data_IF_076218687687
#
_entry.id   IF_076218687687
#
_cell.length_a   1.000
_cell.length_b   1.000
_cell.length_c   1.000
_cell.angle_alpha   90.00
_cell.angle_beta   90.00
_cell.angle_gamma   90.00
#
_symmetry.space_group_name_H-M   'P 1'
#
loop_
_entity.id
_entity.type
_entity.pdbx_description
1 polymer ?
#
# COMPACT_ATOMS: atom_id res chain seq x y z
N UNK A 1 0.00 3.07 11.55
CA UNK A 1 -0.81 1.85 11.96
C UNK A 1 0.13 0.77 12.37
N UNK A 2 -0.31 -0.31 13.09
CA UNK A 2 0.42 -1.12 13.96
C UNK A 2 -0.01 -2.65 13.42
N UNK A 3 0.94 -3.36 12.41
CA UNK A 3 1.12 -4.74 12.08
C UNK A 3 2.28 -5.35 12.11
N UNK A 4 2.28 -6.77 11.74
CA UNK A 4 3.18 -7.48 12.14
C UNK A 4 3.02 -8.41 10.84
N UNK A 5 4.56 -9.33 10.07
CA UNK A 5 4.30 -10.21 8.55
C UNK A 5 3.60 -11.33 9.66
N UNK A 6 2.97 -11.74 8.74
CA UNK A 6 2.43 -13.45 8.76
C UNK A 6 2.74 -14.72 7.21
N UNK A 7 3.37 -15.54 7.81
CA UNK A 7 3.39 -16.12 6.80
C UNK A 7 1.98 -17.09 6.10
N UNK A 8 1.64 -17.11 4.69
CA UNK A 8 0.10 -17.79 4.34
C UNK A 8 0.59 -19.19 4.06
N UNK A 9 1.38 -19.91 4.40
CA UNK A 9 1.84 -21.23 4.35
C UNK A 9 1.95 -21.95 5.48
N UNK A 10 2.87 -21.53 6.53
CA UNK A 10 3.46 -22.33 7.65
C UNK A 10 2.99 -20.74 8.75
N UNK A 11 2.01 -19.79 8.80
CA UNK A 11 1.94 -19.24 9.49
C UNK A 11 2.92 -18.46 10.64
N UNK A 12 4.00 -18.47 10.40
CA UNK A 12 5.08 -17.91 11.18
C UNK A 12 4.84 -16.24 10.95
N UNK A 13 4.70 -15.90 12.32
CA UNK A 13 4.62 -14.27 12.73
C UNK A 13 6.50 -13.78 12.43
N UNK A 14 6.39 -12.35 11.99
CA UNK A 14 7.91 -11.44 11.74
C UNK A 14 7.14 -10.03 12.38
N UNK A 15 8.53 -9.67 12.85
CA UNK A 15 7.86 -8.65 13.29
C UNK A 15 7.96 -6.86 12.04
N UNK A 16 7.32 -6.24 12.34
CA UNK A 16 7.08 -5.30 11.34
C UNK A 16 8.18 -4.82 10.67
N UNK A 17 9.30 -4.87 11.35
CA UNK A 17 10.81 -4.41 10.84
C UNK A 17 11.58 -5.91 10.51
N UNK A 18 11.29 -6.57 9.93
CA UNK A 18 11.79 -7.85 8.95
C UNK A 18 11.97 -7.62 7.34
N UNK A 19 13.06 -7.85 7.07
CA UNK A 19 13.47 -6.88 5.58
C UNK A 19 13.63 -8.23 5.24
N UNK A 20 12.68 -9.26 4.48
CA UNK A 20 12.43 -9.73 3.83
C UNK A 20 10.98 -10.09 3.49
N UNK A 21 10.50 -10.20 2.21
CA UNK A 21 9.51 -10.67 1.56
C UNK A 21 8.51 -12.13 1.96
N UNK A 22 9.50 -12.83 2.14
CA UNK A 22 9.33 -14.39 1.97
C UNK A 22 9.74 -14.93 3.43
N UNK A 23 9.48 -15.86 4.07
CA UNK A 23 9.61 -16.35 5.35
C UNK A 23 10.97 -17.25 5.39
N UNK A 24 11.54 -16.78 6.27
CA UNK A 24 12.56 -17.07 6.58
C UNK A 24 12.67 -19.01 6.96
N UNK A 25 11.40 -19.39 7.20
CA UNK A 25 11.14 -21.54 7.67
C UNK A 25 10.97 -21.76 6.29
N UNK A 26 10.06 -21.35 5.54
CA UNK A 26 9.89 -21.93 4.31
C UNK A 26 9.77 -21.57 2.93
N UNK A 27 10.24 -20.03 3.24
CA UNK A 27 9.64 -19.40 2.09
C UNK A 27 8.47 -19.31 1.20
N UNK A 28 7.54 -19.38 1.83
CA UNK A 28 6.56 -18.81 1.47
C UNK A 28 5.85 -17.03 1.85
N UNK A 29 5.36 -16.55 1.14
CA UNK A 29 5.11 -15.17 1.27
C UNK A 29 4.26 -14.80 2.20
N UNK A 30 5.11 -13.39 3.01
CA UNK A 30 4.23 -13.03 4.15
C UNK A 30 3.32 -12.13 3.53
N UNK A 31 2.48 -11.80 4.36
CA UNK A 31 1.38 -11.17 4.59
C UNK A 31 0.89 -9.90 5.77
N UNK A 32 1.07 -8.39 5.43
CA UNK A 32 0.81 -7.38 6.34
C UNK A 32 -0.27 -7.92 6.90
N UNK A 33 -0.69 -8.61 8.52
CA UNK A 33 -1.61 -8.14 8.94
C UNK A 33 -2.12 -7.01 10.33
N UNK A 34 -2.75 -6.26 10.17
CA UNK A 34 -3.34 -5.60 10.88
C UNK A 34 -3.81 -5.71 12.33
N UNK A 35 -3.26 -4.92 13.24
CA UNK A 35 -3.55 -5.29 14.45
C UNK A 35 -5.05 -4.63 14.43
N UNK A 36 -5.82 -4.05 14.15
CA UNK A 36 -6.60 -3.33 14.28
C UNK A 36 -7.31 -3.09 12.71
N UNK A 37 -8.91 -3.29 12.68
CA UNK A 37 -9.92 -2.30 11.34
C UNK A 37 -8.58 -1.11 10.93
N UNK A 38 -8.26 -0.54 9.81
CA UNK A 38 -7.57 0.45 9.12
C UNK A 38 -9.45 1.35 9.09
N UNK A 39 -8.66 2.89 9.67
CA UNK A 39 -9.84 4.00 9.37
C UNK A 39 -9.71 4.58 8.21
N UNK A 40 -11.03 4.26 6.88
CA UNK A 40 -10.94 4.87 6.12
C UNK A 40 -11.28 6.37 5.65
N UNK A 41 -11.19 7.19 4.87
CA UNK A 41 -12.05 8.42 5.03
C UNK A 41 -13.22 8.03 4.04
N UNK A 42 -14.89 8.72 4.88
CA UNK A 42 -15.84 7.95 4.16
C UNK A 42 -16.19 9.53 3.09
N UNK A 43 -16.82 9.02 1.63
CA UNK A 43 -16.65 9.68 0.48
C UNK A 43 -15.01 9.94 -0.11
N UNK A 44 -15.34 11.10 -1.01
CA UNK A 44 -14.02 11.25 -2.30
C UNK A 44 -12.81 12.14 -1.17
N UNK A 45 -11.79 11.46 -0.77
CA UNK A 45 -10.76 11.63 -0.95
C UNK A 45 -10.39 13.08 -1.40
N UNK A 46 -9.85 13.67 -0.87
CA UNK A 46 -8.95 15.09 -1.40
C UNK A 46 -7.63 14.56 -1.46
N UNK A 47 -6.60 13.88 -1.01
CA UNK A 47 -5.48 13.30 -1.31
C UNK A 47 -5.20 11.72 -0.99
N UNK A 48 -4.57 11.47 -1.87
CA UNK A 48 -3.80 10.01 -1.28
C UNK A 48 -3.31 9.63 -0.02
N UNK A 49 -3.04 10.52 0.72
CA UNK A 49 -2.83 10.69 2.24
C UNK A 49 -3.71 10.56 3.19
N UNK A 50 -4.97 10.90 2.52
CA UNK A 50 -5.96 10.84 3.74
C UNK A 50 -6.19 9.34 3.94
N UNK A 51 -5.83 8.67 3.73
CA UNK A 51 -5.67 7.26 3.99
C UNK A 51 -4.69 6.47 5.06
N UNK A 52 -3.66 7.86 5.15
CA UNK A 52 -2.46 7.56 6.04
C UNK A 52 -3.20 6.90 7.16
N UNK A 53 -3.89 7.27 8.12
CA UNK A 53 -4.83 6.56 9.15
C UNK A 53 -4.59 4.58 9.23
N UNK A 54 -4.49 4.15 8.09
CA UNK A 54 -5.01 3.23 7.34
C UNK A 54 -3.53 2.30 6.61
N UNK A 55 -2.91 3.27 6.83
CA UNK A 55 -1.31 2.81 6.18
C UNK A 55 -0.42 2.80 7.34
N UNK A 56 1.38 2.05 7.37
CA UNK A 56 1.83 2.09 8.24
C UNK A 56 2.22 3.57 8.27
N UNK A 57 2.81 3.45 9.53
CA UNK A 57 3.54 4.87 10.23
C UNK A 57 4.99 5.10 9.39
N UNK A 58 5.39 6.12 8.85
CA UNK A 58 5.94 6.87 8.03
C UNK A 58 6.08 7.82 7.49
N UNK A 59 7.07 8.69 7.02
CA UNK A 59 6.93 10.03 6.00
C UNK A 59 7.07 9.74 4.89
N UNK A 60 5.66 9.91 4.34
CA UNK A 60 5.55 9.55 2.65
C UNK A 60 4.68 10.96 2.15
N UNK A 61 4.43 11.51 3.29
CA UNK A 61 3.62 12.71 2.18
C UNK A 61 4.62 13.84 1.15
N UNK A 62 6.12 13.39 1.09
CA UNK A 62 6.52 14.49 0.33
C UNK A 62 6.38 14.28 -1.25
N UNK A 63 5.73 12.55 -1.46
CA UNK A 63 5.57 12.26 -2.85
C UNK A 63 3.80 12.66 -3.42
N UNK A 64 3.88 13.19 -4.64
CA UNK A 64 2.66 13.12 -5.04
C UNK A 64 2.40 11.56 -5.88
N UNK A 65 1.40 11.08 -5.60
CA UNK A 65 0.65 9.52 -6.07
C UNK A 65 -0.69 9.70 -5.49
N UNK A 66 -1.49 9.08 -6.50
CA UNK A 66 -3.27 8.33 -5.98
C UNK A 66 -3.65 9.88 -7.13
N UNK A 67 -5.27 9.72 -6.49
CA UNK A 67 -6.38 10.70 -7.07
C UNK A 67 -6.36 10.59 -8.62
N UNK A 68 -6.03 8.94 -9.24
CA UNK A 68 -6.11 9.15 -10.71
C UNK A 68 -7.49 9.27 -10.81
N UNK A 69 -7.89 9.15 -12.31
CA UNK A 69 -8.94 9.98 -13.17
C UNK A 69 -9.52 8.22 -12.84
N UNK A 70 -10.90 8.65 -12.46
CA UNK A 70 -12.04 7.28 -13.25
C UNK A 70 -12.81 7.26 -13.98
N UNK A 71 -13.34 7.21 -15.07
CA UNK A 71 -13.71 7.22 -16.85
C UNK A 71 -14.83 6.07 -16.93
N UNK A 72 -16.03 6.91 -16.94
CA UNK A 72 -17.48 6.26 -17.19
C UNK A 72 -16.62 5.22 -18.56
N UNK A 73 -16.53 4.10 -19.22
CA UNK A 73 -16.72 3.42 -20.57
C UNK A 73 -18.27 3.93 -21.31
N UNK A 74 -17.88 4.21 -22.19
CA UNK A 74 -18.90 4.71 -23.35
C UNK A 74 -19.90 3.29 -24.03
N UNK A 75 -18.99 2.07 -23.86
CA UNK A 75 -19.34 1.12 -24.94
C UNK A 75 -20.14 0.26 -23.83
N UNK A 76 -19.52 0.12 -22.77
CA UNK A 76 -20.18 -0.82 -21.62
C UNK A 76 -21.25 -0.16 -20.44
N UNK A 77 -22.45 -0.37 -20.27
CA UNK A 77 -22.84 0.43 -19.62
C UNK A 77 -22.72 -0.21 -17.80
N UNK A 78 -22.88 1.02 -17.23
CA UNK A 78 -21.93 0.39 -15.55
C UNK A 78 -20.77 0.03 -15.43
N UNK A 79 -20.03 0.39 -16.44
CA UNK A 79 -18.32 0.34 -16.44
C UNK A 79 -17.58 1.53 -16.49
N UNK A 80 -16.63 1.53 -15.57
CA UNK A 80 -15.76 2.40 -14.78
C UNK A 80 -14.06 1.99 -15.52
N UNK A 81 -13.11 2.75 -15.62
CA UNK A 81 -11.64 2.49 -15.72
C UNK A 81 -10.71 3.70 -14.80
N UNK A 82 -10.49 2.76 -13.82
CA UNK A 82 -9.54 3.56 -12.94
C UNK A 82 -8.20 3.49 -13.23
N UNK A 83 -7.95 5.34 -13.83
CA UNK A 83 -6.63 5.12 -15.15
C UNK A 83 -5.65 5.19 -13.88
N UNK A 84 -4.73 4.23 -13.72
CA UNK A 84 -4.14 4.68 -12.67
C UNK A 84 -2.20 4.78 -13.41
N UNK A 85 -2.73 5.15 -15.00
CA UNK A 85 -1.66 5.93 -15.62
C UNK A 85 -1.36 7.38 -15.45
N UNK A 86 -2.28 7.95 -14.83
CA UNK A 86 -2.03 9.31 -13.92
C UNK A 86 -1.21 8.89 -12.93
N UNK A 87 -0.84 7.70 -12.37
CA UNK A 87 1.01 8.47 -11.61
C UNK A 87 1.81 8.62 -12.55
N UNK A 88 2.76 9.29 -11.52
CA UNK A 88 4.01 9.88 -11.96
C UNK A 88 4.65 8.84 -13.05
N UNK A 89 4.67 7.24 -12.43
CA UNK A 89 5.62 5.99 -13.54
C UNK A 89 4.49 6.10 -14.77
N UNK A 90 3.45 6.57 -14.50
CA UNK A 90 2.90 5.64 -15.76
C UNK A 90 2.13 4.26 -14.76
N UNK A 91 2.55 3.42 -14.02
CA UNK A 91 1.85 2.93 -13.18
C UNK A 91 1.25 2.72 -12.07
N UNK A 92 0.17 1.63 -11.41
CA UNK A 92 -0.67 1.92 -10.05
C UNK A 92 0.68 1.53 -9.43
N UNK A 93 2.06 0.80 -9.49
CA UNK A 93 2.90 0.68 -8.78
C UNK A 93 3.76 2.27 -8.10
N UNK A 94 3.06 2.99 -8.50
CA UNK A 94 3.53 4.38 -7.54
C UNK A 94 3.48 4.32 -6.27
N UNK A 95 1.92 3.65 -5.64
CA UNK A 95 1.15 3.84 -4.71
C UNK A 95 1.63 2.93 -3.58
N UNK A 96 2.29 1.85 -3.87
CA UNK A 96 3.08 0.76 -3.64
C UNK A 96 4.43 1.27 -2.90
N UNK A 97 5.04 1.52 -4.32
CA UNK A 97 6.55 2.36 -3.77
C UNK A 97 6.90 3.37 -3.08
N UNK A 98 6.18 3.91 -2.93
CA UNK A 98 6.02 5.37 -2.01
C UNK A 98 5.94 4.82 -0.72
N UNK A 99 5.31 3.61 -0.25
CA UNK A 99 5.25 2.93 1.18
C UNK A 99 6.62 2.47 1.55
N UNK A 100 6.86 1.41 0.44
CA UNK A 100 8.12 0.17 0.30
C UNK A 100 9.55 1.33 0.89
N UNK A 101 9.57 2.34 -0.13
CA UNK A 101 10.75 3.56 -0.46
C UNK A 101 10.59 4.56 1.24
N UNK A 102 9.30 4.77 1.93
CA UNK A 102 9.40 5.22 3.10
C UNK A 102 9.73 4.74 4.07
N UNK A 103 8.97 3.46 3.93
CA UNK A 103 9.50 2.50 4.81
C UNK A 103 11.35 2.46 5.13
N UNK A 104 11.93 1.91 3.66
CA UNK A 104 12.91 1.66 3.57
C UNK A 104 13.90 2.19 4.40
N UNK A 105 13.87 3.75 3.86
CA UNK A 105 14.41 5.17 4.57
C UNK A 105 14.27 5.14 6.30
N UNK A 106 13.11 4.58 6.75
CA UNK A 106 12.96 4.32 7.89
C UNK A 106 13.90 3.36 9.10
N UNK A 107 14.11 2.35 7.88
CA UNK A 107 15.14 1.61 8.53
C UNK A 107 16.58 1.51 7.94
N UNK A 108 16.76 2.83 7.56
CA UNK A 108 17.84 3.61 7.16
C UNK A 108 18.73 2.80 6.13
N UNK A 109 18.07 2.42 5.44
CA UNK A 109 18.51 2.23 3.99
C UNK A 109 18.37 3.65 3.47
N UNK A 110 19.75 4.12 2.41
CA UNK A 110 19.75 4.82 1.73
C UNK A 110 19.51 4.41 -0.35
#
# INVERSE_FOLDING_TARGET
MRYHLECLRCCSIFESDYDKQICGKCSGILEVVYERNPRIPKGNPNSFWDFLPALPSGSYRKYEVGLTKTIKSTDLPNTYMKMEIGNPTHSFKDRGSVIEVGKARDYGYN
#
